data_IF_684387200214
#
_entry.id   IF_684387200214
#
_cell.length_a   1.000
_cell.length_b   1.000
_cell.length_c   1.000
_cell.angle_alpha   90.00
_cell.angle_beta   90.00
_cell.angle_gamma   90.00
#
_symmetry.space_group_name_H-M   'P 1'
#
loop_
_entity.id
_entity.type
_entity.pdbx_description
1 polymer ?
#
# COMPACT_ATOMS: atom_id res chain seq x y z
N UNK A 1 15.30 -15.96 -38.23
CA UNK A 1 14.62 -15.36 -37.01
C UNK A 1 16.38 -15.32 -36.59
N UNK A 2 17.02 -14.08 -36.25
CA UNK A 2 18.13 -14.24 -36.31
C UNK A 2 18.42 -13.96 -34.23
N UNK A 3 19.43 -14.94 -33.83
CA UNK A 3 19.48 -14.67 -32.61
C UNK A 3 20.32 -13.82 -31.97
N UNK A 4 20.19 -12.56 -31.68
CA UNK A 4 21.04 -11.31 -31.42
C UNK A 4 21.67 -11.49 -30.38
N UNK A 5 22.99 -12.50 -30.49
CA UNK A 5 23.65 -12.44 -28.96
C UNK A 5 23.49 -11.20 -28.10
N UNK A 6 23.59 -11.28 -27.21
CA UNK A 6 23.61 -9.63 -25.82
C UNK A 6 24.95 -9.60 -26.22
N UNK A 7 25.42 -8.13 -26.13
CA UNK A 7 26.54 -7.42 -25.90
C UNK A 7 27.20 -7.50 -24.27
N UNK A 8 27.38 -8.83 -23.92
CA UNK A 8 28.17 -8.69 -22.73
C UNK A 8 29.48 -8.33 -22.37
N UNK A 9 30.07 -8.23 -23.32
CA UNK A 9 32.00 -8.01 -23.24
C UNK A 9 32.11 -6.77 -22.82
N UNK A 10 31.50 -5.65 -23.65
CA UNK A 10 32.11 -4.70 -23.81
C UNK A 10 31.54 -3.56 -22.78
N UNK A 11 30.16 -3.92 -21.80
CA UNK A 11 30.19 -3.30 -20.30
C UNK A 11 30.89 -3.42 -19.53
N UNK A 12 31.32 -4.46 -19.15
CA UNK A 12 32.59 -4.69 -17.94
C UNK A 12 33.66 -4.00 -17.41
N UNK A 13 34.05 -3.40 -18.69
CA UNK A 13 35.51 -2.51 -18.61
C UNK A 13 34.87 -1.34 -18.89
N UNK A 14 33.61 -0.96 -19.29
CA UNK A 14 33.16 0.44 -19.36
C UNK A 14 32.67 0.75 -17.57
N UNK A 15 32.19 -0.05 -17.03
CA UNK A 15 31.57 -0.10 -15.56
C UNK A 15 32.93 -0.29 -14.76
N UNK A 16 33.62 -1.04 -14.53
CA UNK A 16 34.89 -0.35 -14.39
C UNK A 16 35.47 0.39 -14.25
N UNK A 17 35.89 1.35 -15.28
CA UNK A 17 36.17 2.88 -15.61
C UNK A 17 35.57 3.41 -15.27
N UNK A 18 33.96 3.77 -14.90
CA UNK A 18 32.89 4.41 -14.37
C UNK A 18 33.31 4.25 -12.94
N UNK A 19 33.33 3.13 -12.96
CA UNK A 19 33.26 2.69 -10.98
C UNK A 19 34.34 3.78 -10.44
N UNK A 20 35.84 3.29 -11.13
CA UNK A 20 37.01 4.57 -10.61
C UNK A 20 37.00 5.50 -10.64
N UNK A 21 36.59 6.09 -11.76
CA UNK A 21 35.69 7.65 -11.83
C UNK A 21 35.13 7.92 -10.51
N UNK A 22 34.18 7.38 -10.43
CA UNK A 22 32.87 7.32 -9.04
C UNK A 22 33.62 7.22 -7.88
N UNK A 23 34.67 7.02 -7.93
CA UNK A 23 35.38 6.89 -6.44
C UNK A 23 36.32 7.71 -6.36
N UNK A 24 37.28 8.23 -7.44
CA UNK A 24 38.50 8.53 -7.31
C UNK A 24 38.23 10.38 -6.72
N UNK A 25 38.83 10.16 -5.65
CA UNK A 25 38.65 11.38 -5.08
C UNK A 25 39.63 12.70 -5.06
N UNK A 26 40.85 12.29 -6.07
CA UNK A 26 41.30 13.37 -6.66
C UNK A 26 40.30 14.19 -8.44
N UNK A 27 39.41 13.29 -8.07
CA UNK A 27 38.51 13.83 -9.65
C UNK A 27 37.40 14.70 -8.92
N UNK A 28 37.23 16.36 -9.77
CA UNK A 28 36.26 17.00 -9.04
C UNK A 28 35.15 16.33 -9.05
N UNK A 29 34.20 16.55 -8.03
CA UNK A 29 32.46 16.44 -7.93
C UNK A 29 31.52 15.86 -8.43
N UNK A 30 31.29 16.79 -9.93
CA UNK A 30 30.67 16.80 -11.21
C UNK A 30 31.00 15.51 -11.49
N UNK A 31 32.35 15.49 -11.81
CA UNK A 31 32.50 14.53 -12.57
C UNK A 31 32.52 12.98 -12.22
N UNK A 32 32.54 12.53 -10.61
CA UNK A 32 32.34 11.17 -9.93
C UNK A 32 30.88 11.21 -10.21
N UNK A 33 29.98 12.53 -10.45
CA UNK A 33 28.65 12.70 -9.95
C UNK A 33 28.27 12.44 -11.66
N UNK A 34 28.94 12.92 -12.27
CA UNK A 34 28.79 12.38 -13.79
C UNK A 34 28.93 10.74 -14.53
N UNK A 35 29.89 10.51 -13.54
CA UNK A 35 30.23 8.58 -14.09
C UNK A 35 29.09 7.62 -13.27
N UNK A 36 29.28 8.18 -12.14
CA UNK A 36 27.67 7.33 -11.10
C UNK A 36 26.17 7.49 -12.11
N UNK A 37 26.01 8.96 -12.54
CA UNK A 37 24.64 8.96 -13.55
C UNK A 37 24.59 8.19 -14.71
N UNK A 38 26.30 8.25 -15.70
CA UNK A 38 26.08 6.88 -16.65
C UNK A 38 26.08 5.56 -15.74
N UNK A 39 26.55 5.23 -15.20
CA UNK A 39 26.36 4.08 -14.39
C UNK A 39 24.74 3.54 -14.00
N UNK A 40 24.07 4.67 -13.36
CA UNK A 40 22.81 4.47 -13.47
C UNK A 40 21.73 4.70 -14.70
N UNK A 41 22.09 5.07 -15.43
CA UNK A 41 21.52 5.05 -17.30
C UNK A 41 21.90 3.67 -18.12
N UNK A 42 23.18 3.08 -17.45
CA UNK A 42 23.32 1.96 -17.98
C UNK A 42 22.15 0.60 -16.91
N UNK A 43 22.34 0.88 -15.55
CA UNK A 43 22.08 -0.07 -14.66
C UNK A 43 20.19 0.09 -14.11
N UNK A 44 19.73 1.06 -14.06
CA UNK A 44 19.39 1.57 -13.53
C UNK A 44 17.40 1.29 -13.50
N UNK A 45 17.11 1.24 -14.57
CA UNK A 45 15.83 0.91 -14.94
C UNK A 45 15.60 -0.79 -14.17
N UNK A 46 17.02 -1.19 -14.94
CA UNK A 46 16.63 -2.68 -15.00
C UNK A 46 16.89 -3.47 -13.25
N UNK A 47 17.89 -2.62 -12.50
CA UNK A 47 17.98 -2.85 -11.05
C UNK A 47 16.65 -2.27 -9.86
N UNK A 48 16.45 -1.32 -10.53
CA UNK A 48 14.63 -1.14 -10.30
C UNK A 48 13.97 -1.91 -10.32
N UNK A 49 13.55 -2.54 -11.81
CA UNK A 49 12.33 -3.44 -12.07
C UNK A 49 12.81 -4.36 -11.31
N UNK A 50 14.10 -5.20 -10.85
CA UNK A 50 14.73 -6.32 -10.20
C UNK A 50 13.89 -5.85 -8.74
N UNK A 51 14.40 -4.83 -7.44
CA UNK A 51 14.08 -4.61 -6.74
C UNK A 51 12.44 -4.30 -6.20
N UNK A 52 11.71 -3.66 -7.13
CA UNK A 52 10.21 -3.54 -7.33
C UNK A 52 10.13 -5.13 -7.22
N UNK A 53 10.14 -5.96 -8.09
CA UNK A 53 9.73 -7.47 -8.38
C UNK A 53 9.99 -8.13 -6.23
N UNK A 54 11.29 -7.97 -6.19
CA UNK A 54 11.66 -8.67 -4.79
C UNK A 54 11.04 -7.67 -4.12
N UNK A 55 11.04 -6.83 -3.54
CA UNK A 55 9.98 -6.04 -2.53
C UNK A 55 8.48 -6.72 -2.68
N UNK A 56 8.05 -6.80 -3.44
CA UNK A 56 6.55 -8.02 -3.43
C UNK A 56 6.49 -8.88 -3.18
N UNK A 57 7.93 -9.75 -3.56
CA UNK A 57 7.68 -11.46 -3.14
C UNK A 57 8.38 -11.19 -1.62
N UNK A 58 8.89 -10.38 -1.71
CA UNK A 58 9.53 -10.62 0.23
C UNK A 58 7.88 -9.88 0.78
N UNK A 59 7.36 -9.09 0.49
CA UNK A 59 6.31 -7.90 1.36
C UNK A 59 7.09 -7.16 2.29
N UNK A 60 8.20 -6.65 2.10
CA UNK A 60 9.18 -6.16 2.65
C UNK A 60 8.69 -5.09 3.05
N UNK A 61 7.72 -4.40 2.97
CA UNK A 61 7.12 -3.11 3.81
C UNK A 61 5.64 -3.42 3.28
N UNK A 62 4.78 -2.90 4.63
CA UNK A 62 3.36 -2.98 4.48
C UNK A 62 3.00 -1.42 4.02
N UNK A 63 3.56 -0.29 3.80
CA UNK A 63 3.29 0.53 2.80
C UNK A 63 2.92 -0.09 1.37
N UNK A 64 4.02 -0.70 1.01
CA UNK A 64 3.87 -1.33 -0.34
C UNK A 64 2.55 -1.79 -0.78
N UNK A 65 1.89 -2.89 0.22
CA UNK A 65 0.98 -4.07 -0.16
C UNK A 65 -0.44 -3.28 -0.71
N UNK A 66 -1.05 -4.28 -2.02
CA UNK A 66 -1.57 -3.48 -3.13
C UNK A 66 -1.07 -2.94 -4.48
N UNK A 67 0.31 -2.27 -4.13
CA UNK A 67 0.68 -1.47 -5.67
C UNK A 67 1.48 -2.55 -6.43
N UNK A 68 0.93 -1.97 -7.47
CA UNK A 68 1.49 -2.47 -8.80
C UNK A 68 2.88 -2.20 -9.24
N UNK A 69 3.72 -3.40 -9.90
CA UNK A 69 4.88 -3.46 -9.70
C UNK A 69 5.72 -1.93 -10.15
N UNK A 70 4.64 -1.26 -11.09
CA UNK A 70 5.08 0.16 -11.42
C UNK A 70 4.75 1.10 -10.01
N UNK A 71 3.91 0.92 -9.50
CA UNK A 71 3.93 1.90 -8.79
C UNK A 71 4.97 1.98 -7.20
N UNK A 72 4.95 0.43 -6.94
CA UNK A 72 5.91 -0.23 -6.22
C UNK A 72 7.61 0.75 -7.07
N UNK A 73 7.87 0.69 -7.88
CA UNK A 73 9.06 0.83 -8.55
C UNK A 73 9.31 2.27 -8.25
N UNK A 74 8.16 3.17 -8.03
CA UNK A 74 8.19 4.60 -7.96
C UNK A 74 8.43 4.94 -6.59
N UNK A 75 7.48 4.03 -6.10
CA UNK A 75 8.10 4.43 -4.24
C UNK A 75 8.89 4.09 -3.76
N UNK A 76 9.58 2.98 -4.31
CA UNK A 76 11.68 2.19 -4.12
C UNK A 76 12.37 3.39 -4.85
N UNK A 77 12.04 3.92 -5.79
CA UNK A 77 13.04 4.58 -6.54
C UNK A 77 14.33 5.47 -5.95
N UNK A 78 14.05 6.33 -4.45
CA UNK A 78 14.66 6.91 -3.85
C UNK A 78 15.98 5.99 -3.12
N UNK A 79 15.25 5.12 -2.64
CA UNK A 79 15.98 4.30 -1.63
C UNK A 79 17.17 3.03 -2.90
N UNK A 80 16.30 2.91 -3.61
CA UNK A 80 17.25 1.78 -4.43
C UNK A 80 18.77 2.91 -5.51
N UNK A 81 17.98 3.71 -5.64
CA UNK A 81 19.19 4.67 -5.97
C UNK A 81 19.97 5.24 -4.75
N UNK A 82 19.74 5.21 -3.58
CA UNK A 82 20.80 5.11 -2.22
C UNK A 82 21.63 4.08 -2.44
N UNK A 83 20.88 2.63 -2.48
CA UNK A 83 21.60 1.30 -2.42
C UNK A 83 22.36 1.37 -3.86
N UNK A 84 22.42 1.92 -4.85
CA UNK A 84 22.91 1.89 -6.08
C UNK A 84 24.39 2.69 -5.23
N UNK A 85 23.80 3.72 -5.43
CA UNK A 85 25.04 4.98 -4.91
C UNK A 85 26.36 4.60 -4.03
N UNK A 86 25.66 3.98 -2.76
CA UNK A 86 26.46 3.40 -1.79
C UNK A 86 27.21 2.35 -2.91
N UNK A 87 26.51 1.52 -3.09
CA UNK A 87 27.19 0.28 -3.68
C UNK A 87 28.78 0.58 -4.88
N UNK A 88 28.04 1.51 -5.63
CA UNK A 88 29.19 2.47 -6.45
C UNK A 88 30.42 3.02 -4.81
N UNK A 89 30.31 3.53 -4.96
CA UNK A 89 31.48 3.94 -4.05
C UNK A 89 31.87 2.76 -3.08
N UNK A 90 31.64 2.16 -2.88
CA UNK A 90 32.03 0.72 -2.05
C UNK A 90 32.80 -0.56 -2.46
N UNK A 91 32.05 -0.42 -3.74
CA UNK A 91 32.65 -1.67 -4.73
C UNK A 91 33.72 -1.85 -4.92
N UNK A 92 34.07 -2.89 -4.46
CA UNK A 92 36.03 -3.27 -4.68
C UNK A 92 36.07 -4.54 -6.27
N UNK A 93 36.78 -3.78 -7.01
CA UNK A 93 36.71 -4.01 -8.22
C UNK A 93 37.32 -5.44 -8.49
N UNK A 94 38.35 -6.00 -7.44
CA UNK A 94 39.16 -6.76 -7.07
C UNK A 94 38.47 -8.28 -6.13
N UNK A 95 37.16 -8.23 -6.16
CA UNK A 95 36.29 -9.61 -5.94
C UNK A 95 36.13 -9.90 -6.41
N UNK A 96 36.29 -10.39 -7.83
CA UNK A 96 36.30 -11.50 -8.69
C UNK A 96 34.85 -11.50 -9.27
N UNK A 97 33.55 -10.81 -8.81
CA UNK A 97 32.14 -10.63 -8.87
C UNK A 97 31.63 -9.42 -9.74
N UNK A 98 30.86 -9.60 -10.78
CA UNK A 98 30.59 -8.56 -11.47
C UNK A 98 29.59 -7.58 -10.82
N UNK A 99 29.59 -6.29 -10.70
CA UNK A 99 29.28 -5.16 -10.47
C UNK A 99 27.52 -5.77 -10.30
N UNK A 100 27.20 -5.75 -11.47
CA UNK A 100 25.36 -6.13 -10.97
C UNK A 100 25.21 -6.88 -10.26
N UNK A 101 25.68 -8.15 -10.00
CA UNK A 101 25.38 -9.33 -9.55
C UNK A 101 25.51 -8.81 -7.66
N UNK A 102 26.78 -7.78 -7.39
CA UNK A 102 27.06 -7.90 -6.49
C UNK A 102 25.99 -6.49 -5.58
N UNK A 103 25.53 -5.83 -6.66
CA UNK A 103 24.64 -4.89 -6.61
C UNK A 103 23.14 -5.28 -6.48
N UNK A 104 23.01 -6.01 -6.77
CA UNK A 104 21.79 -7.31 -6.29
C UNK A 104 21.84 -7.54 -5.28
N UNK A 105 22.36 -8.52 -4.69
CA UNK A 105 23.09 -9.03 -3.48
C UNK A 105 22.82 -7.62 -2.50
N UNK A 106 23.48 -6.43 -2.73
CA UNK A 106 23.35 -5.65 -1.39
C UNK A 106 21.79 -5.00 -1.38
N UNK A 107 21.04 -4.94 -2.52
CA UNK A 107 19.35 -4.78 -2.76
C UNK A 107 18.80 -5.53 -2.11
N UNK A 108 18.80 -6.73 -2.12
CA UNK A 108 18.20 -8.20 -1.75
C UNK A 108 18.68 -7.73 -0.07
N UNK A 109 19.67 -7.87 0.70
CA UNK A 109 20.17 -7.43 1.62
C UNK A 109 19.27 -5.83 2.51
N UNK A 110 19.44 -4.87 1.42
CA UNK A 110 18.45 -3.70 2.22
C UNK A 110 17.11 -3.85 2.28
N UNK A 111 16.49 -5.22 1.21
CA UNK A 111 15.09 -5.08 1.54
C UNK A 111 14.62 -6.34 2.72
N UNK A 112 14.93 -6.96 3.13
CA UNK A 112 15.54 -7.97 3.61
C UNK A 112 15.65 -7.40 5.33
N UNK A 113 16.88 -6.33 5.57
CA UNK A 113 16.56 -5.31 6.64
C UNK A 113 15.43 -4.58 6.98
N UNK A 114 14.68 -3.92 5.65
CA UNK A 114 13.83 -2.79 5.80
C UNK A 114 12.39 -4.28 6.33
N UNK A 115 12.51 -5.35 5.97
CA UNK A 115 11.57 -6.27 6.48
C UNK A 115 11.64 -6.77 7.83
N UNK A 116 12.51 -7.13 8.15
CA UNK A 116 13.22 -7.53 9.48
C UNK A 116 12.83 -5.86 10.44
N UNK A 117 13.50 -5.19 10.03
CA UNK A 117 13.29 -3.45 10.84
C UNK A 117 11.45 -3.56 11.26
N UNK A 118 10.95 -3.79 9.83
CA UNK A 118 9.35 -3.46 9.62
C UNK A 118 8.64 -4.71 10.74
N UNK A 119 9.42 -5.62 10.81
CA UNK A 119 8.76 -6.66 11.64
C UNK A 119 9.37 -6.24 13.19
N UNK A 120 10.62 -5.54 13.46
CA UNK A 120 10.37 -4.91 14.95
C UNK A 120 9.66 -4.09 15.25
N UNK A 121 9.21 -2.67 14.89
CA UNK A 121 8.32 -1.95 14.61
C UNK A 121 6.79 -2.24 14.68
N UNK A 122 6.52 -3.84 14.34
CA UNK A 122 5.20 -3.86 14.37
C UNK A 122 4.42 -3.69 15.76
N UNK A 123 5.50 -3.96 16.82
CA UNK A 123 4.78 -4.03 18.27
C UNK A 123 5.18 -2.39 19.15
N UNK A 124 5.67 -2.18 17.70
CA UNK A 124 5.85 -0.68 18.24
C UNK A 124 5.33 0.75 17.43
N UNK A 125 4.57 1.03 16.64
CA UNK A 125 3.69 1.44 15.67
C UNK A 125 2.43 1.72 16.48
N UNK A 126 2.39 2.23 17.32
CA UNK A 126 1.30 2.73 17.30
C UNK A 126 0.77 3.62 16.24
N UNK A 127 -0.15 3.49 15.27
CA UNK A 127 0.18 4.18 14.37
C UNK A 127 -0.24 5.62 14.65
N UNK A 128 0.56 6.61 14.61
CA UNK A 128 0.45 7.90 14.94
C UNK A 128 0.16 8.32 13.63
N UNK A 129 -1.32 8.55 13.53
CA UNK A 129 -1.59 9.49 12.30
C UNK A 129 -1.70 10.83 12.09
N UNK A 130 -0.81 11.02 10.88
CA UNK A 130 -0.33 12.19 10.91
C UNK A 130 -1.89 13.66 9.94
N UNK A 131 -2.89 12.30 10.35
CA UNK A 131 -3.97 13.40 10.27
C UNK A 131 -4.54 14.53 11.13
N UNK A 132 -3.68 14.38 12.19
CA UNK A 132 -4.36 15.21 13.33
C UNK A 132 -4.17 16.56 12.83
N UNK A 133 -3.66 17.08 11.62
CA UNK A 133 -3.21 18.15 11.63
C UNK A 133 -5.00 19.17 11.13
N UNK A 134 -5.86 18.84 11.12
CA UNK A 134 -7.31 18.97 10.93
C UNK A 134 -8.08 18.60 11.45
N UNK A 135 -8.92 19.15 12.98
CA UNK A 135 -9.41 18.73 13.77
C UNK A 135 -9.63 17.72 14.67
N UNK A 136 -9.49 17.61 15.74
CA UNK A 136 -9.76 17.20 16.65
C UNK A 136 -11.23 16.56 16.78
N UNK A 137 -10.67 15.19 17.77
CA UNK A 137 -11.69 14.87 18.56
C UNK A 137 -10.72 13.29 18.91
N UNK A 138 -10.76 13.14 20.03
CA UNK A 138 -10.22 11.90 21.19
C UNK A 138 -10.57 10.85 20.19
N UNK A 139 -9.50 10.03 19.56
CA UNK A 139 -9.40 8.47 19.89
C UNK A 139 -10.01 7.95 20.96
N UNK A 140 -11.12 6.87 20.77
CA UNK A 140 -11.10 5.93 22.33
C UNK A 140 -11.13 4.60 21.41
N UNK A 141 -10.07 4.33 22.38
CA UNK A 141 -9.82 2.57 22.01
C UNK A 141 -11.00 1.54 22.07
N UNK A 142 -12.21 1.77 21.71
CA UNK A 142 -13.35 1.52 21.63
C UNK A 142 -13.70 0.70 19.88
N UNK A 143 -13.30 -0.46 20.23
CA UNK A 143 -13.34 -1.63 18.71
C UNK A 143 -14.79 -1.51 18.08
N UNK A 144 -16.14 -0.79 18.59
CA UNK A 144 -17.18 -0.23 18.30
C UNK A 144 -17.76 0.93 17.55
N UNK A 145 -16.34 1.66 17.78
CA UNK A 145 -16.22 3.01 16.96
C UNK A 145 -15.76 2.49 15.47
N UNK A 146 -15.05 1.95 15.24
CA UNK A 146 -14.20 1.79 14.82
C UNK A 146 -15.48 1.04 13.56
N UNK A 147 -16.22 -0.35 14.09
CA UNK A 147 -17.07 -0.73 13.15
C UNK A 147 -18.31 0.46 13.13
N UNK A 148 -18.73 0.91 13.60
CA UNK A 148 -19.47 2.28 13.59
C UNK A 148 -18.97 3.39 11.90
N UNK A 149 -17.47 3.41 12.07
CA UNK A 149 -17.13 3.96 11.04
C UNK A 149 -16.89 4.04 9.86
N UNK A 150 -16.79 2.09 9.75
CA UNK A 150 -16.65 1.20 8.24
C UNK A 150 -18.14 1.53 8.12
N UNK A 151 -19.47 0.77 8.30
CA UNK A 151 -20.49 0.75 8.26
C UNK A 151 -20.78 2.46 7.32
N UNK A 152 -20.36 3.20 7.94
CA UNK A 152 -20.76 4.89 7.88
C UNK A 152 -20.03 4.94 6.33
N UNK A 153 -18.91 4.97 6.16
CA UNK A 153 -18.36 5.09 5.01
C UNK A 153 -18.58 3.98 4.06
N UNK A 154 -19.22 3.07 4.18
CA UNK A 154 -19.77 2.30 2.88
C UNK A 154 -20.98 2.68 2.01
N UNK A 155 -22.09 3.18 3.86
CA UNK A 155 -22.91 3.93 3.07
C UNK A 155 -22.78 5.10 2.75
N UNK A 156 -22.06 6.21 2.67
CA UNK A 156 -21.97 7.68 2.39
C UNK A 156 -21.22 7.13 1.20
N UNK A 157 -20.66 6.53 0.72
CA UNK A 157 -20.05 6.14 -0.11
C UNK A 157 -20.58 5.64 -1.68
N UNK A 158 -21.65 4.87 -1.22
CA UNK A 158 -22.90 4.24 -2.26
C UNK A 158 -23.91 5.61 -2.44
N UNK A 159 -23.84 6.28 -1.05
CA UNK A 159 -25.11 7.12 -1.29
C UNK A 159 -24.65 8.72 -2.13
N UNK A 160 -23.47 8.68 -2.23
CA UNK A 160 -22.85 10.04 -3.03
C UNK A 160 -22.75 10.09 -4.75
N UNK A 161 -22.67 11.10 -5.44
CA UNK A 161 -22.31 11.02 -6.79
C UNK A 161 -21.59 10.69 -7.61
N UNK A 162 -21.15 9.94 -6.76
CA UNK A 162 -19.27 9.27 -7.27
C UNK A 162 -19.85 8.67 -8.98
N UNK A 163 -18.91 8.45 -9.67
CA UNK A 163 -18.79 8.07 -10.91
C UNK A 163 -19.37 6.83 -11.03
N UNK A 164 -19.92 6.72 -12.61
CA UNK A 164 -21.01 5.36 -12.62
C UNK A 164 -20.53 4.05 -12.63
N UNK A 165 -19.13 3.91 -12.92
CA UNK A 165 -18.64 2.56 -12.60
C UNK A 165 -18.37 1.87 -11.12
N UNK A 166 -17.51 2.96 -9.88
CA UNK A 166 -17.45 3.48 -8.97
C UNK A 166 -19.25 2.88 -8.11
N UNK A 167 -20.04 3.82 -8.69
CA UNK A 167 -21.64 3.07 -8.02
C UNK A 167 -22.31 1.62 -8.53
N UNK A 168 -22.10 1.49 -9.35
CA UNK A 168 -22.51 0.19 -9.89
C UNK A 168 -21.71 -0.68 -9.60
N UNK A 169 -20.76 -1.53 -9.13
CA UNK A 169 -19.96 -2.07 -8.13
C UNK A 169 -20.62 -2.24 -7.05
N UNK A 170 -20.47 -0.98 -6.15
CA UNK A 170 -21.44 -1.03 -4.84
C UNK A 170 -22.74 -1.50 -5.00
N UNK A 171 -23.19 -0.99 -5.88
CA UNK A 171 -24.86 -1.35 -5.95
C UNK A 171 -24.91 -2.70 -5.91
N UNK A 172 -24.47 -3.21 -7.02
CA UNK A 172 -24.08 -4.97 -7.22
C UNK A 172 -23.73 -5.83 -6.09
N UNK A 173 -22.81 -5.61 -5.01
CA UNK A 173 -21.88 -5.50 -3.68
C UNK A 173 -23.22 -5.31 -2.93
N UNK A 174 -23.92 -4.30 -2.46
CA UNK A 174 -25.02 -4.19 -1.69
C UNK A 174 -25.78 -5.31 -1.95
N UNK A 175 -26.68 -5.58 -3.75
CA UNK A 175 -27.91 -6.34 -3.78
C UNK A 175 -26.82 -7.59 -3.73
N UNK A 176 -26.23 -8.02 -3.91
CA UNK A 176 -25.44 -9.63 -3.71
C UNK A 176 -25.35 -9.67 -1.97
N UNK A 177 -25.14 -8.76 -1.22
CA UNK A 177 -24.92 -8.82 0.77
C UNK A 177 -26.78 -8.82 0.51
N UNK A 178 -27.46 -8.42 -0.16
CA UNK A 178 -29.19 -8.24 0.14
C UNK A 178 -29.50 -9.87 0.07
N UNK A 179 -29.08 -10.16 -1.29
CA UNK A 179 -29.43 -11.42 -1.43
C UNK A 179 -28.64 -12.40 -0.59
N UNK A 180 -27.51 -12.94 -0.13
CA UNK A 180 -26.93 -13.35 0.78
C UNK A 180 -27.91 -13.33 2.19
N UNK A 181 -28.59 -12.36 2.68
CA UNK A 181 -28.95 -12.48 4.01
C UNK A 181 -30.54 -12.25 4.06
N UNK A 182 -30.91 -12.73 2.78
CA UNK A 182 -32.63 -12.67 2.19
C UNK A 182 -33.02 -13.54 3.19
N UNK A 183 -32.52 -14.69 4.02
CA UNK A 183 -33.11 -15.78 4.55
C UNK A 183 -33.43 -15.24 5.87
N UNK A 184 -32.67 -13.92 6.35
CA UNK A 184 -32.35 -13.66 7.88
C UNK A 184 -33.36 -11.68 7.52
N UNK A 185 -34.21 -11.65 8.02
CA UNK A 185 -35.34 -10.52 7.71
C UNK A 185 -34.66 -9.45 8.60
N UNK A 186 -33.86 -10.04 9.97
CA UNK A 186 -33.42 -8.62 10.70
C UNK A 186 -32.32 -8.07 10.23
N UNK A 187 -31.29 -8.71 9.79
CA UNK A 187 -30.58 -8.23 9.34
C UNK A 187 -30.45 -7.19 7.93
N UNK A 188 -31.84 -8.14 6.99
CA UNK A 188 -31.81 -7.14 5.74
C UNK A 188 -33.09 -5.31 6.18
N UNK A 189 -33.50 -6.21 7.15
CA UNK A 189 -34.42 -4.42 8.10
C UNK A 189 -33.15 -3.71 8.53
N UNK A 190 -32.12 -3.91 8.78
CA UNK A 190 -31.26 -3.19 9.59
C UNK A 190 -30.84 -2.73 9.05
N UNK A 191 -30.03 -3.50 7.40
CA UNK A 191 -29.33 -2.91 6.42
C UNK A 191 -30.16 -1.69 5.68
N UNK A 192 -30.97 -1.73 5.63
CA UNK A 192 -32.78 -0.97 4.78
C UNK A 192 -32.62 0.33 5.60
N UNK A 193 -32.39 0.36 7.11
CA UNK A 193 -33.08 1.35 7.92
C UNK A 193 -31.41 1.90 7.66
N UNK A 194 -30.53 1.25 7.72
CA UNK A 194 -28.98 2.04 7.67
C UNK A 194 -29.46 3.30 6.99
N UNK A 195 -29.14 2.50 5.07
CA UNK A 195 -29.35 3.35 4.19
C UNK A 195 -30.33 4.75 4.70
N UNK A 196 -31.54 4.47 5.09
CA UNK A 196 -32.11 4.79 5.02
C UNK A 196 -32.17 6.06 5.87
N UNK A 197 -31.47 6.01 7.47
CA UNK A 197 -31.00 7.15 7.92
C UNK A 197 -30.03 7.74 7.79
N UNK A 198 -28.85 7.28 6.79
CA UNK A 198 -27.65 7.99 6.05
C UNK A 198 -28.24 9.02 5.18
N UNK A 199 -29.54 8.61 4.69
CA UNK A 199 -30.04 9.48 3.27
C UNK A 199 -30.84 10.72 4.40
N UNK A 200 -31.29 10.82 5.35
CA UNK A 200 -31.90 11.11 6.26
C UNK A 200 -31.36 12.34 7.17
N UNK A 201 -30.16 11.98 8.09
CA UNK A 201 -29.64 12.77 8.41
C UNK A 201 -28.29 13.09 8.14
N UNK A 202 -28.48 14.88 8.06
CA UNK A 202 -27.09 15.73 7.78
C UNK A 202 -26.09 15.37 8.15
N UNK A 203 -26.08 14.59 9.75
CA UNK A 203 -24.54 14.17 10.51
C UNK A 203 -24.22 12.76 9.85
N UNK A 204 -24.96 12.06 8.96
CA UNK A 204 -24.11 10.86 8.27
C UNK A 204 -25.19 9.59 9.30
N UNK A 205 -24.24 8.71 9.26
CA UNK A 205 -24.90 7.05 10.01
C UNK A 205 -24.66 6.75 11.17
N UNK A 206 -25.29 6.94 12.99
CA UNK A 206 -25.47 6.50 13.76
C UNK A 206 -26.17 5.37 13.94
N UNK A 207 -25.15 4.47 14.84
CA UNK A 207 -25.93 3.50 15.60
C UNK A 207 -27.17 4.18 16.31
N UNK A 208 -27.36 4.80 16.96
CA UNK A 208 -28.16 5.34 18.17
C UNK A 208 -29.64 5.94 17.02
N UNK A 209 -29.27 6.81 16.13
CA UNK A 209 -30.46 6.79 15.32
C UNK A 209 -31.06 5.53 14.32
N UNK A 210 -30.14 4.39 14.03
CA UNK A 210 -30.50 3.33 13.71
C UNK A 210 -31.87 2.42 14.55
N UNK A 211 -30.88 2.72 15.79
CA UNK A 211 -31.59 1.68 16.70
C UNK A 211 -33.10 2.66 17.81
N UNK A 212 -33.28 4.13 17.30
CA UNK A 212 -34.32 4.59 17.28
C UNK A 212 -35.23 4.40 16.38
N UNK A 213 -34.77 3.89 15.22
CA UNK A 213 -36.10 4.05 13.73
C UNK A 213 -36.36 2.44 13.30
N UNK A 214 -35.82 1.76 13.97
CA UNK A 214 -35.66 -0.17 14.27
C UNK A 214 -36.49 -0.46 15.97
N UNK A 215 -36.77 0.93 16.70
CA UNK A 215 -37.07 0.56 18.69
C UNK A 215 -36.01 -0.43 19.17
N UNK A 216 -34.87 -0.60 18.88
CA UNK A 216 -34.03 -1.76 19.68
C UNK A 216 -33.06 -1.02 20.28
N UNK A 217 -32.53 -1.95 20.78
CA UNK A 217 -31.51 -0.84 21.75
C UNK A 217 -30.16 -0.89 20.78
N UNK A 218 -29.16 0.38 21.62
CA UNK A 218 -27.79 0.61 20.63
C UNK A 218 -26.75 -0.91 20.19
N UNK A 219 -26.95 -1.74 21.67
CA UNK A 219 -26.07 -2.73 21.91
C UNK A 219 -26.62 -4.14 20.56
N UNK A 220 -28.13 -3.78 20.37
CA UNK A 220 -28.25 -4.76 19.43
C UNK A 220 -27.84 -4.19 17.50
N UNK A 221 -28.21 -3.30 17.68
CA UNK A 221 -27.41 -2.28 16.34
C UNK A 221 -26.09 -3.13 16.16
N UNK A 222 -25.24 -2.71 16.78
CA UNK A 222 -23.73 -2.88 17.07
C UNK A 222 -23.45 -4.50 16.68
N UNK A 223 -24.40 -5.46 17.45
CA UNK A 223 -24.52 -6.92 16.82
C UNK A 223 -24.90 -6.84 15.69
N UNK A 224 -25.97 -6.34 15.02
CA UNK A 224 -26.35 -7.11 13.55
C UNK A 224 -25.81 -5.80 12.53
N UNK A 225 -24.92 -4.79 12.96
CA UNK A 225 -23.75 -4.12 12.12
C UNK A 225 -22.56 -5.03 11.99
N UNK A 226 -22.07 -5.70 13.44
CA UNK A 226 -21.09 -6.64 13.19
C UNK A 226 -21.25 -7.40 12.11
N UNK A 227 -22.42 -8.57 12.03
CA UNK A 227 -23.07 -9.76 11.52
C UNK A 227 -22.82 -9.50 9.79
N UNK A 228 -23.32 -7.94 9.82
CA UNK A 228 -23.64 -7.24 7.81
C UNK A 228 -21.80 -7.37 7.69
N UNK A 229 -21.03 -6.72 8.56
CA UNK A 229 -19.42 -6.49 8.44
C UNK A 229 -18.94 -7.87 7.96
N UNK A 230 -19.08 -8.93 9.04
CA UNK A 230 -18.96 -10.42 8.31
C UNK A 230 -19.17 -10.60 6.82
N UNK A 231 -20.37 -10.68 6.39
CA UNK A 231 -21.25 -10.78 5.21
C UNK A 231 -20.32 -9.80 3.88
N UNK A 232 -20.00 -8.81 4.61
CA UNK A 232 -19.31 -7.89 3.56
C UNK A 232 -18.05 -7.98 3.62
N UNK A 233 -17.24 -8.92 4.48
CA UNK A 233 -15.90 -9.33 4.60
C UNK A 233 -15.40 -10.14 3.65
N UNK A 234 -16.64 -11.33 3.99
CA UNK A 234 -16.82 -12.73 3.23
C UNK A 234 -16.73 -12.03 1.43
N UNK A 235 -17.35 -11.70 1.57
CA UNK A 235 -17.75 -11.40 -0.28
C UNK A 235 -15.95 -10.31 -0.30
N UNK A 236 -15.29 -10.00 0.32
CA UNK A 236 -14.29 -8.84 -0.51
C UNK A 236 -14.47 -7.30 -0.51
N UNK A 237 -15.23 -7.10 0.59
CA UNK A 237 -15.55 -5.76 -0.07
C UNK A 237 -15.16 -4.79 1.36
N UNK A 238 -15.01 -5.33 2.39
CA UNK A 238 -14.84 -4.71 3.63
C UNK A 238 -13.52 -4.09 3.47
N UNK A 239 -12.05 -4.64 2.58
CA UNK A 239 -10.97 -4.90 2.59
C UNK A 239 -10.49 -3.90 1.43
N UNK A 240 -11.53 -3.16 1.16
CA UNK A 240 -11.55 -1.70 0.18
C UNK A 240 -11.95 -0.58 1.05
N UNK A 241 -12.88 -0.38 2.08
CA UNK A 241 -13.48 0.41 2.49
C UNK A 241 -12.71 0.99 3.99
N UNK A 242 -11.91 -0.49 4.69
CA UNK A 242 -11.01 -0.55 5.65
C UNK A 242 -9.72 0.50 4.96
N UNK A 243 -9.74 0.54 3.97
CA UNK A 243 -8.23 1.70 3.17
C UNK A 243 -8.92 2.87 2.69
N UNK A 244 -10.12 3.42 2.38
CA UNK A 244 -10.46 4.39 2.05
C UNK A 244 -10.57 4.86 4.04
N UNK A 245 -11.10 4.26 5.21
CA UNK A 245 -11.08 5.19 6.32
C UNK A 245 -9.94 5.13 6.98
N UNK A 246 -8.72 4.77 6.32
CA UNK A 246 -7.14 4.68 6.57
C UNK A 246 -6.84 5.61 5.78
N UNK A 247 -7.22 6.17 5.20
CA UNK A 247 -6.81 7.12 3.88
C UNK A 247 -6.87 8.97 4.71
#
# INVERSE_FOLDING_TARGET
>A
MTNKTRPVFHAERETEALITIAQDSTKHANIRLGATRMLWDIYGDYFLGLMAAKSRALNSDWSLQGLSDKDRGTRISGQVFTVFWNTVQKFDLDMGVNFMAHLTNMGKFDLKTAKRDNSKNTERMVFVDFSYETRSNKKSNDPEKDEEGIMCAIINEISSKNTFEKRAFHILAIEATKRAISGKKRLLEYLTVAFKVCHECPKGYTDVEVAEHMKITRAQVGNLRRQVLEFLERAGLIAKYRGILAA
#
